data_IF_040351543604
#
_entry.id   IF_040351543604
#
_cell.length_a   1.000
_cell.length_b   1.000
_cell.length_c   1.000
_cell.angle_alpha   90.00
_cell.angle_beta   90.00
_cell.angle_gamma   90.00
#
_symmetry.space_group_name_H-M   'P 1'
#
loop_
_entity.id
_entity.type
_entity.pdbx_description
1 polymer ?
#
# COMPACT_ATOMS: atom_id res chain seq x y z
N UNK A 1 -19.94 22.00 8.00
CA UNK A 1 -18.59 20.80 7.71
C UNK A 1 -18.37 20.87 9.02
N UNK A 2 -17.31 21.51 9.22
CA UNK A 2 -15.55 21.17 10.39
C UNK A 2 -16.77 21.84 11.32
N UNK A 3 -17.71 22.64 11.88
CA UNK A 3 -18.05 22.70 13.31
C UNK A 3 -19.24 21.42 14.12
N UNK A 4 -19.44 20.78 13.04
CA UNK A 4 -19.85 19.54 13.05
C UNK A 4 -19.31 18.47 13.81
N UNK A 5 -18.36 18.09 13.19
CA UNK A 5 -17.35 17.47 13.33
C UNK A 5 -16.68 17.49 14.33
N UNK A 6 -16.66 18.94 14.94
CA UNK A 6 -15.93 19.02 16.37
C UNK A 6 -16.86 19.09 17.36
N UNK A 7 -17.93 19.47 17.19
CA UNK A 7 -19.34 19.19 18.38
C UNK A 7 -19.33 17.66 18.36
N UNK A 8 -19.28 17.10 17.24
CA UNK A 8 -19.09 15.23 17.54
C UNK A 8 -17.69 14.43 18.31
N UNK A 9 -17.23 15.82 18.54
CA UNK A 9 -15.65 15.30 19.14
C UNK A 9 -15.12 14.87 18.25
N UNK A 10 -14.92 14.73 17.20
CA UNK A 10 -13.85 14.59 15.89
C UNK A 10 -12.62 15.52 15.66
N UNK A 11 -11.66 14.76 15.80
CA UNK A 11 -10.37 16.17 15.33
C UNK A 11 -10.05 16.26 13.83
N UNK A 12 -10.44 16.84 13.48
CA UNK A 12 -10.31 16.97 12.13
C UNK A 12 -8.92 17.68 11.58
N UNK A 13 -8.02 16.81 10.74
CA UNK A 13 -6.50 17.28 10.28
C UNK A 13 -6.26 17.62 8.61
N UNK A 14 -6.43 19.04 8.76
CA UNK A 14 -6.83 18.92 7.37
C UNK A 14 -5.23 19.11 6.52
N UNK A 15 -4.87 18.71 4.96
CA UNK A 15 -3.94 18.75 4.26
C UNK A 15 -4.22 19.67 3.39
N UNK A 16 -2.85 20.46 3.42
CA UNK A 16 -2.62 21.47 2.06
C UNK A 16 -2.86 20.26 0.89
N UNK A 17 -2.35 18.98 0.53
CA UNK A 17 -2.61 18.68 -0.84
C UNK A 17 -2.97 16.79 -0.11
N UNK A 18 -4.65 16.91 -0.29
CA UNK A 18 -5.06 15.80 -0.16
C UNK A 18 -5.08 15.23 -0.66
N UNK A 19 -5.21 15.56 -2.09
CA UNK A 19 -4.88 14.24 -3.53
C UNK A 19 -3.48 13.77 -3.79
N UNK A 20 -2.48 14.45 -3.63
CA UNK A 20 -1.11 13.84 -3.11
C UNK A 20 -1.02 13.03 -1.77
N UNK A 21 -1.75 13.24 -0.64
CA UNK A 21 -1.77 12.49 -0.02
C UNK A 21 -2.64 10.67 -0.14
N UNK A 22 -3.59 11.37 -0.72
CA UNK A 22 -4.22 10.02 -0.99
C UNK A 22 -3.30 8.83 -2.04
N UNK A 23 -3.34 9.50 -2.95
CA UNK A 23 -2.07 9.16 -4.29
C UNK A 23 -1.12 8.24 -3.75
N UNK A 24 -0.45 8.93 -2.21
CA UNK A 24 0.85 8.43 -1.73
C UNK A 24 0.79 7.05 -1.14
N UNK A 25 -1.02 6.99 -0.06
CA UNK A 25 -1.30 6.35 0.14
C UNK A 25 -1.90 5.04 -0.45
N UNK A 26 -2.56 5.28 -2.05
CA UNK A 26 -2.80 3.93 -2.91
C UNK A 26 -1.76 3.39 -3.01
N UNK A 27 -0.68 3.90 -3.78
CA UNK A 27 0.87 3.18 -3.90
C UNK A 27 1.45 2.65 -3.02
N UNK A 28 1.30 2.78 -1.07
CA UNK A 28 1.90 2.20 -0.43
C UNK A 28 1.16 0.74 -0.48
N UNK A 29 -0.58 1.29 -0.36
CA UNK A 29 -1.33 -0.19 -0.28
C UNK A 29 -1.13 -1.04 -1.57
N UNK A 30 -1.17 -0.51 -2.69
CA UNK A 30 -0.87 -1.50 -3.91
C UNK A 30 0.53 -2.17 -3.24
N UNK A 31 1.42 -1.53 -3.33
CA UNK A 31 3.01 -2.17 -2.45
C UNK A 31 2.72 -3.70 -1.82
N UNK A 32 1.95 -3.24 -0.64
CA UNK A 32 1.91 -4.10 0.37
C UNK A 32 0.24 -4.97 -0.03
N UNK A 33 -0.32 -4.79 -0.55
CA UNK A 33 -1.39 -5.57 -0.99
C UNK A 33 -0.89 -6.59 -2.42
N UNK A 34 -0.35 -6.49 -2.53
CA UNK A 34 0.44 -7.25 -3.41
C UNK A 34 1.22 -8.34 -2.99
N UNK A 35 1.55 -8.12 -1.97
CA UNK A 35 2.43 -9.32 -1.31
C UNK A 35 1.42 -9.93 -0.15
N UNK A 36 0.57 -9.34 0.37
CA UNK A 36 -0.47 -9.52 0.68
C UNK A 36 -1.35 -10.66 0.43
N UNK A 37 -1.73 -10.53 -1.27
CA UNK A 37 -2.43 -11.42 -2.25
C UNK A 37 -1.12 -12.07 -2.61
N UNK A 38 -0.16 -11.97 -2.85
CA UNK A 38 0.79 -13.27 -3.25
C UNK A 38 0.74 -14.09 -2.06
N UNK A 39 0.99 -14.07 -0.56
CA UNK A 39 1.09 -15.17 0.29
C UNK A 39 -0.43 -15.41 0.87
N UNK A 40 -1.10 -14.85 0.51
CA UNK A 40 -3.05 -15.27 0.46
C UNK A 40 -3.46 -14.37 1.57
N UNK A 41 -2.93 -13.20 2.32
CA UNK A 41 -3.31 -12.52 3.41
C UNK A 41 -2.24 -11.62 3.60
N UNK A 42 -2.61 -10.37 4.07
CA UNK A 42 -1.95 -9.30 4.40
C UNK A 42 -1.50 -9.49 5.88
N UNK A 43 -2.92 -10.27 6.85
CA UNK A 43 -2.59 -10.76 8.37
C UNK A 43 -0.58 -11.41 8.19
N UNK A 44 -0.58 -12.16 7.19
CA UNK A 44 0.98 -13.01 6.93
C UNK A 44 1.90 -12.46 6.97
N UNK A 45 1.86 -10.94 6.65
CA UNK A 45 3.12 -9.58 6.47
C UNK A 45 3.41 -9.66 7.83
N UNK A 46 2.35 -10.11 9.25
CA UNK A 46 2.85 -8.96 10.16
C UNK A 46 4.36 -9.71 10.66
N UNK A 47 5.48 -9.27 11.06
CA UNK A 47 6.74 -9.33 11.72
C UNK A 47 7.49 -10.28 10.42
N UNK A 48 6.63 -10.03 8.98
CA UNK A 48 7.67 -11.03 8.04
C UNK A 48 8.62 -10.21 6.91
N UNK A 49 9.49 -10.07 7.50
CA UNK A 49 10.24 -8.96 7.21
C UNK A 49 11.06 -8.63 5.34
N UNK A 50 10.79 -10.41 5.02
CA UNK A 50 11.19 -10.75 3.52
C UNK A 50 9.89 -9.90 2.65
N UNK A 51 8.60 -10.52 3.10
CA UNK A 51 7.39 -9.97 2.39
C UNK A 51 7.11 -8.47 2.55
N UNK A 52 7.44 -7.95 3.48
CA UNK A 52 7.57 -6.41 4.18
C UNK A 52 8.43 -5.79 3.04
N UNK A 53 9.98 -6.33 2.87
CA UNK A 53 11.26 -5.67 1.61
C UNK A 53 10.18 -5.67 0.69
N UNK A 54 9.57 -6.76 0.25
CA UNK A 54 9.59 -6.87 -0.91
C UNK A 54 8.20 -5.64 -1.81
N UNK A 55 7.24 -5.51 -0.63
CA UNK A 55 6.33 -4.78 -0.42
C UNK A 55 6.74 -3.33 -0.82
N UNK A 56 7.65 -3.21 0.12
CA UNK A 56 8.57 -1.64 -0.16
C UNK A 56 9.02 -1.49 -1.05
N UNK A 57 9.49 -1.96 -1.92
CA UNK A 57 10.21 -2.29 -3.18
C UNK A 57 9.20 -2.36 -4.33
N UNK A 58 8.11 -2.72 -4.18
CA UNK A 58 6.87 -2.79 -5.32
C UNK A 58 6.65 -1.05 -5.09
N UNK A 59 6.01 -0.48 -3.56
CA UNK A 59 5.94 0.40 -3.64
C UNK A 59 6.73 1.87 -3.93
N UNK A 60 8.41 1.37 -3.71
CA UNK A 60 9.36 2.46 -4.83
C UNK A 60 9.27 2.53 -5.93
N UNK A 61 8.81 1.18 -6.36
CA UNK A 61 8.56 1.27 -8.30
C UNK A 61 7.53 2.01 -9.20
N UNK A 62 6.35 2.23 -7.93
CA UNK A 62 5.78 3.20 -7.82
C UNK A 62 5.68 4.92 -7.73
N UNK A 63 7.02 5.13 -7.21
CA UNK A 63 7.12 6.60 -6.77
C UNK A 63 7.01 7.46 -9.00
N UNK A 64 7.41 6.87 -9.85
CA UNK A 64 7.53 7.87 -10.97
C UNK A 64 5.90 8.21 -11.61
N UNK A 65 4.96 6.89 -10.86
CA UNK A 65 3.76 7.02 -11.25
C UNK A 65 3.13 8.22 -10.69
N UNK A 66 3.39 8.56 -8.93
CA UNK A 66 2.94 9.95 -8.43
C UNK A 66 4.12 10.96 -9.19
N UNK A 67 5.14 11.14 -9.64
CA UNK A 67 5.43 12.03 -10.36
C UNK A 67 4.35 12.26 -11.79
N UNK A 68 4.14 11.14 -12.33
CA UNK A 68 3.83 11.33 -13.77
C UNK A 68 2.33 11.95 -13.12
N UNK A 69 1.90 11.48 -12.32
CA UNK A 69 0.06 12.20 -11.88
C UNK A 69 0.20 13.57 -11.05
N UNK A 70 1.36 13.88 -11.39
CA UNK A 70 1.95 15.49 -10.41
C UNK A 70 1.60 15.50 -9.60
N UNK A 71 2.22 14.56 -8.52
CA UNK A 71 2.44 14.40 -6.89
C UNK A 71 3.48 15.07 -7.24
N UNK A 72 3.70 16.32 -6.21
CA UNK A 72 5.22 16.82 -5.55
C UNK A 72 5.67 15.93 -4.30
N UNK A 73 6.39 14.49 -4.57
CA UNK A 73 7.25 13.92 -3.57
C UNK A 73 7.79 14.67 -2.21
N UNK A 74 8.32 15.94 -2.50
CA UNK A 74 9.07 16.69 -1.73
C UNK A 74 7.92 16.90 -0.46
N UNK A 75 6.70 17.31 -1.16
CA UNK A 75 5.81 17.83 0.00
C UNK A 75 5.27 16.54 1.02
N UNK A 76 5.25 15.39 0.50
CA UNK A 76 4.69 14.21 1.16
C UNK A 76 6.30 13.48 1.52
N UNK A 77 7.40 14.42 1.76
CA UNK A 77 8.56 13.07 2.56
C UNK A 77 8.40 12.32 3.51
N UNK A 78 7.29 12.81 4.36
CA UNK A 78 7.17 12.00 5.99
C UNK A 78 6.27 10.65 5.36
N UNK A 79 5.37 10.51 4.70
CA UNK A 79 4.61 9.58 3.79
C UNK A 79 5.39 8.50 3.19
N UNK A 80 6.50 9.28 2.71
CA UNK A 80 7.37 8.33 1.16
C UNK A 80 8.76 8.46 2.23
N UNK A 81 9.28 8.21 3.48
CA UNK A 81 10.58 7.66 4.33
C UNK A 81 10.67 6.22 4.07
N UNK A 82 9.52 5.07 4.20
CA UNK A 82 9.76 3.91 3.90
C UNK A 82 9.76 3.41 2.59
N UNK A 83 9.58 4.02 1.57
CA UNK A 83 9.85 3.56 0.27
C UNK A 83 11.26 4.66 -0.54
N UNK A 84 11.28 5.63 0.32
CA UNK A 84 13.18 6.28 0.16
C UNK A 84 14.10 5.47 1.00
N UNK A 85 13.94 5.44 1.96
CA UNK A 85 15.06 4.95 2.97
C UNK A 85 15.48 3.32 2.42
N UNK A 86 16.91 3.14 3.07
CA UNK A 86 17.27 1.66 2.57
C UNK A 86 16.07 0.27 2.89
N UNK A 87 16.36 -0.63 2.41
CA UNK A 87 15.21 -1.24 2.94
C UNK A 87 15.79 -2.56 3.88
N UNK A 88 17.24 -2.19 4.19
CA UNK A 88 17.66 -2.95 4.85
C UNK A 88 17.50 -2.69 6.43
N UNK A 89 17.17 -1.65 6.50
CA UNK A 89 16.46 -0.26 7.95
C UNK A 89 14.96 -0.80 7.87
N UNK A 90 14.32 -0.43 6.99
CA UNK A 90 12.92 0.17 6.90
C UNK A 90 11.83 -1.37 6.97
N UNK A 91 12.98 -2.43 6.53
CA UNK A 91 11.84 -3.29 6.44
C UNK A 91 11.67 -3.82 7.69
N UNK A 92 12.86 -4.41 8.20
CA UNK A 92 13.04 -4.89 9.90
C UNK A 92 12.37 -4.35 10.92
N UNK A 93 12.44 -2.90 10.73
CA UNK A 93 11.80 -1.32 11.28
C UNK A 93 10.45 -2.18 11.38
N UNK A 94 10.02 -1.75 10.27
CA UNK A 94 8.28 -2.34 9.58
C UNK A 94 7.64 -3.55 10.33
N UNK A 95 8.50 -4.83 10.13
CA UNK A 95 8.47 -6.48 10.81
C UNK A 95 7.93 -6.04 12.49
N UNK A 96 9.16 -5.40 13.07
CA UNK A 96 9.09 -4.97 14.47
C UNK A 96 8.13 -4.37 14.78
N UNK A 97 7.73 -3.14 14.08
CA UNK A 97 6.53 -2.65 14.52
C UNK A 97 5.27 -3.48 14.48
N UNK A 98 5.35 -3.91 13.21
CA UNK A 98 3.91 -5.13 13.42
C UNK A 98 3.67 -6.05 14.28
N UNK A 99 4.81 -6.86 14.22
CA UNK A 99 4.84 -7.55 15.53
C UNK A 99 4.73 -7.01 16.60
N UNK A 100 5.23 -6.04 17.24
CA UNK A 100 5.06 -5.29 18.50
C UNK A 100 4.08 -4.40 18.98
N UNK A 101 3.57 -3.86 18.21
CA UNK A 101 2.66 -2.37 18.24
C UNK A 101 1.33 -3.11 17.95
N UNK A 102 0.48 -2.63 18.82
CA UNK A 102 -1.12 -3.51 19.14
C UNK A 102 -1.28 -2.86 17.49
N UNK A 103 -1.27 -1.82 17.51
CA UNK A 103 -2.28 -0.74 16.49
C UNK A 103 -1.58 -0.97 14.94
N UNK A 104 -1.14 -1.50 14.67
CA UNK A 104 -0.53 -1.44 13.26
C UNK A 104 -0.12 -2.93 13.10
N UNK A 105 -0.31 -4.04 14.23
CA UNK A 105 -0.23 -4.99 14.05
C UNK A 105 -2.02 -5.64 13.77
N UNK A 106 -3.00 -5.08 14.25
CA UNK A 106 -4.77 -5.05 14.17
C UNK A 106 -4.65 -4.34 12.54
N UNK A 107 -3.96 -3.72 12.85
CA UNK A 107 -4.03 -2.77 11.29
C UNK A 107 -3.98 -3.71 9.93
N UNK A 108 -2.72 -4.48 10.09
CA UNK A 108 -2.46 -5.41 9.12
C UNK A 108 -3.37 -6.95 9.38
N UNK A 109 -3.39 -6.95 10.27
CA UNK A 109 -3.91 -8.02 10.58
C UNK A 109 -5.81 -8.22 10.32
N UNK A 110 -6.82 -7.17 10.44
CA UNK A 110 -7.70 -7.00 10.10
C UNK A 110 -7.91 -7.37 8.95
N UNK A 111 -7.14 -7.25 7.98
CA UNK A 111 -7.34 -7.62 6.26
C UNK A 111 -6.88 -9.11 6.79
N UNK A 112 -7.74 -9.91 7.07
CA UNK A 112 -7.80 -11.43 7.29
C UNK A 112 -8.62 -12.21 6.25
N UNK A 113 -9.41 -11.70 5.06
CA UNK A 113 -9.99 -12.09 4.46
C UNK A 113 -9.08 -11.87 3.26
N UNK A 114 -8.77 -13.58 2.65
CA UNK A 114 -8.04 -13.39 1.06
C UNK A 114 -8.88 -13.14 -0.13
N UNK A 115 -10.17 -13.35 0.26
CA UNK A 115 -11.21 -13.11 -0.67
C UNK A 115 -11.48 -10.96 -0.91
N UNK A 116 -10.81 -10.88 0.11
CA UNK A 116 -11.48 -9.07 -0.03
C UNK A 116 -11.09 -8.62 -1.41
N UNK A 117 -12.12 -7.91 -2.33
CA UNK A 117 -12.30 -7.31 -3.30
C UNK A 117 -10.90 -6.05 -3.41
N UNK A 118 -11.20 -5.38 -2.47
CA UNK A 118 -10.05 -4.23 -2.43
C UNK A 118 -8.91 -3.96 -2.43
N UNK A 119 -7.82 -5.23 -2.30
CA UNK A 119 -6.91 -5.33 -2.27
C UNK A 119 -6.50 -5.69 -4.00
N UNK A 120 -7.22 -6.16 -4.29
CA UNK A 120 -7.28 -6.66 -5.83
C UNK A 120 -7.40 -5.76 -6.90
N UNK A 121 -8.09 -4.60 -7.02
CA UNK A 121 -8.99 -3.81 -7.50
C UNK A 121 -7.53 -2.87 -7.07
N UNK A 122 -7.27 -2.55 -6.08
CA UNK A 122 -6.47 -1.69 -5.40
C UNK A 122 -5.08 -1.78 -5.97
N UNK A 123 -4.33 -2.91 -6.67
CA UNK A 123 -3.64 -3.82 -7.33
C UNK A 123 -3.71 -3.58 -8.91
N UNK A 124 -5.23 -3.72 -9.42
CA UNK A 124 -5.26 -3.96 -10.46
C UNK A 124 -5.49 -2.38 -11.37
N UNK A 125 -6.14 -1.25 -10.83
CA UNK A 125 -5.97 -0.01 -11.10
C UNK A 125 -5.02 0.61 -11.31
N UNK A 126 -3.97 0.66 -10.29
CA UNK A 126 -1.92 1.02 -9.80
C UNK A 126 -1.48 0.00 -11.18
N UNK A 127 -1.71 -0.65 -11.33
CA UNK A 127 -1.09 -1.98 -12.79
C UNK A 127 -1.44 -1.17 -13.89
N UNK A 128 -2.66 -1.03 -14.71
CA UNK A 128 -2.60 -0.55 -15.03
C UNK A 128 -2.95 0.65 -15.49
N UNK A 129 -2.64 1.55 -14.53
CA UNK A 129 -2.52 2.98 -14.63
C UNK A 129 -1.02 2.91 -14.91
N UNK A 130 -0.25 2.30 -14.09
CA UNK A 130 1.37 2.40 -14.37
C UNK A 130 1.15 2.06 -16.38
N UNK A 131 1.09 0.89 -16.66
CA UNK A 131 1.01 0.62 -17.62
C UNK A 131 0.71 1.52 -18.96
N UNK A 132 -0.82 2.45 -18.69
CA UNK A 132 -0.85 3.45 -19.43
C UNK A 132 -0.29 4.52 -19.68
N UNK A 133 0.50 4.56 -18.53
CA UNK A 133 2.10 5.78 -18.37
C UNK A 133 3.45 5.69 -19.09
N UNK A 134 3.54 3.98 -19.25
CA UNK A 134 4.64 3.68 -19.73
C UNK A 134 5.94 3.28 -18.44
N UNK A 135 5.16 3.29 -17.21
CA UNK A 135 5.71 3.24 -15.82
C UNK A 135 6.36 1.73 -15.85
N UNK A 136 7.60 1.33 -15.90
CA UNK A 136 7.98 0.07 -15.25
C UNK A 136 7.74 -0.42 -13.55
N UNK A 137 7.16 -1.26 -13.34
CA UNK A 137 6.82 -1.24 -12.32
C UNK A 137 6.66 -3.33 -11.67
N UNK A 138 7.88 -3.56 -11.96
CA UNK A 138 7.99 -5.15 -12.18
C UNK A 138 7.54 -6.12 -11.13
N UNK A 139 7.47 -5.67 -9.96
CA UNK A 139 7.02 -6.45 -8.24
C UNK A 139 6.02 -6.49 -8.40
N UNK A 140 5.21 -5.14 -9.25
CA UNK A 140 3.70 -5.42 -9.21
C UNK A 140 3.20 -6.15 -10.51
N UNK A 141 4.00 -6.15 -11.63
CA UNK A 141 3.76 -7.26 -12.92
C UNK A 141 3.77 -8.57 -12.19
N UNK A 142 4.62 -8.47 -11.71
CA UNK A 142 5.39 -9.79 -10.87
C UNK A 142 4.45 -10.93 -10.57
N UNK A 143 3.86 -9.95 -9.44
CA UNK A 143 2.38 -10.24 -8.73
C UNK A 143 0.17 -10.62 -9.36
N UNK A 144 1.09 -10.07 -10.19
CA UNK A 144 -0.26 -9.88 -11.30
C UNK A 144 -1.16 -10.92 -11.12
N UNK A 145 -0.84 -12.36 -11.45
CA UNK A 145 -1.41 -13.48 -11.33
C UNK A 145 -2.46 -13.54 -9.82
N UNK A 146 -1.72 -13.07 -8.98
CA UNK A 146 -2.60 -13.17 -7.52
C UNK A 146 -3.86 -12.08 -7.37
N UNK A 147 -4.25 -11.09 -8.67
CA UNK A 147 -4.59 -10.49 -8.74
C UNK A 147 -5.88 -10.61 -8.88
N UNK A 148 -6.15 -11.49 -10.03
CA UNK A 148 -7.42 -12.41 -10.41
C UNK A 148 -8.08 -13.11 -9.20
N UNK A 149 -9.23 -13.30 -8.86
CA UNK A 149 -9.73 -14.51 -8.62
C UNK A 149 -9.70 -15.28 -8.65
N UNK A 150 -9.17 -16.55 -8.16
CA UNK A 150 -9.05 -18.09 -7.78
C UNK A 150 -10.95 -18.65 -8.51
N UNK A 151 -11.05 -17.98 -10.25
CA UNK A 151 -12.15 -18.34 -10.44
C UNK A 151 -12.16 -19.85 -10.36
N UNK A 152 -13.39 -20.60 -9.33
CA UNK A 152 -14.06 -21.62 -9.47
C UNK A 152 -13.90 -21.96 -10.60
N UNK A 153 -13.41 -23.59 -11.06
CA UNK A 153 -12.83 -23.87 -12.14
C UNK A 153 -14.32 -25.03 -11.75
N UNK A 154 -16.22 -24.36 -12.20
CA UNK A 154 -16.95 -25.10 -12.29
C UNK A 154 -17.18 -25.50 -13.84
N UNK A 155 -16.82 -26.63 -14.36
CA UNK A 155 -17.60 -27.50 -15.58
C UNK A 155 -19.16 -26.58 -15.84
#
# INVERSE_FOLDING_TARGET
MRQAFREAGLRLKERPDFRGWLWVHFVSDAGLFSQGLRVGSLSKLVGATGDLREGLLAGRELLPLLEARGVELRRHRGGMLLFRAPTWLTAPALAWLTAHVALLRVSLAAHSDPEAEEPREVCRDTLAEARRLGISVPRLEAAEPYFAREGTSRT
#
